data_IF_557675607865
#
_entry.id   IF_557675607865
#
_cell.length_a   1.000
_cell.length_b   1.000
_cell.length_c   1.000
_cell.angle_alpha   90.00
_cell.angle_beta   90.00
_cell.angle_gamma   90.00
#
_symmetry.space_group_name_H-M   'P 1'
#
loop_
_entity.id
_entity.type
_entity.pdbx_description
1 polymer ?
#
# COMPACT_ATOMS: atom_id res chain seq x y z
N UNK A 1 13.46 -15.12 -16.21
CA UNK A 1 13.01 -14.80 -14.95
C UNK A 1 12.36 -15.49 -14.36
N UNK A 2 12.85 -15.80 -12.86
CA UNK A 2 12.34 -16.86 -12.16
C UNK A 2 10.85 -16.23 -11.27
N UNK A 3 10.17 -16.78 -10.87
CA UNK A 3 8.92 -16.39 -9.75
C UNK A 3 9.29 -15.29 -8.71
N UNK A 4 10.28 -15.81 -7.85
CA UNK A 4 11.01 -14.53 -7.11
C UNK A 4 10.84 -13.48 -7.94
N UNK A 5 11.98 -13.17 -8.54
CA UNK A 5 12.15 -12.34 -9.45
C UNK A 5 11.13 -11.68 -9.79
N UNK A 6 10.13 -11.91 -10.23
CA UNK A 6 9.21 -11.38 -11.27
C UNK A 6 8.09 -10.56 -9.78
N UNK A 7 7.95 -11.34 -9.11
CA UNK A 7 6.89 -10.59 -7.59
C UNK A 7 8.16 -9.41 -7.18
N UNK A 8 9.09 -9.48 -7.28
CA UNK A 8 9.86 -8.71 -6.28
C UNK A 8 9.85 -7.14 -7.17
N UNK A 9 10.23 -8.07 -8.98
CA UNK A 9 9.96 -6.51 -9.99
C UNK A 9 8.56 -5.96 -9.65
N UNK A 10 7.23 -6.34 -9.20
CA UNK A 10 6.07 -5.93 -9.54
C UNK A 10 6.10 -5.18 -8.05
N UNK A 11 6.47 -5.64 -6.75
CA UNK A 11 6.64 -5.11 -5.82
C UNK A 11 6.99 -3.36 -5.60
N UNK A 12 8.34 -3.72 -6.28
CA UNK A 12 9.05 -2.30 -6.63
C UNK A 12 8.52 -1.42 -7.61
N UNK A 13 8.31 -1.61 -8.67
CA UNK A 13 7.11 -1.22 -9.59
C UNK A 13 5.75 -0.27 -8.76
N UNK A 14 5.06 -1.09 -7.76
CA UNK A 14 4.05 -0.85 -6.69
C UNK A 14 4.57 0.53 -5.81
N UNK A 15 5.80 0.23 -4.89
CA UNK A 15 6.36 0.79 -4.50
C UNK A 15 6.79 2.21 -5.33
N UNK A 16 7.18 2.37 -6.26
CA UNK A 16 7.45 3.76 -6.63
C UNK A 16 6.18 4.15 -7.14
N UNK A 17 5.31 3.62 -7.54
CA UNK A 17 3.74 4.10 -7.80
C UNK A 17 3.08 4.70 -6.54
N UNK A 18 3.35 4.31 -5.25
CA UNK A 18 2.78 4.43 -4.51
C UNK A 18 4.22 6.15 -3.70
N UNK A 19 5.10 6.11 -4.20
CA UNK A 19 6.12 6.73 -3.70
C UNK A 19 5.73 8.68 -4.51
N UNK A 20 5.68 8.00 -5.45
CA UNK A 20 5.45 9.35 -6.72
C UNK A 20 3.77 10.20 -6.29
N UNK A 21 2.72 9.15 -6.14
CA UNK A 21 1.47 9.56 -5.39
C UNK A 21 1.61 10.27 -4.30
N UNK A 22 2.31 9.53 -3.80
CA UNK A 22 2.20 10.37 -2.24
C UNK A 22 2.95 11.66 -2.00
N UNK A 23 4.68 11.51 -2.95
CA UNK A 23 4.67 12.68 -2.99
C UNK A 23 3.78 13.85 -3.91
N UNK A 24 3.23 13.97 -4.80
CA UNK A 24 2.21 14.45 -5.64
C UNK A 24 1.59 15.01 -4.22
N UNK A 25 0.53 14.62 -3.72
CA UNK A 25 -0.33 14.94 -2.55
C UNK A 25 0.24 15.53 -1.66
N UNK A 26 1.75 15.45 -1.24
CA UNK A 26 2.51 16.22 -0.39
C UNK A 26 2.73 17.56 -0.81
N UNK A 27 2.97 17.56 -2.31
CA UNK A 27 3.23 18.98 -2.45
C UNK A 27 1.80 19.73 -2.66
N UNK A 28 1.24 19.14 -3.21
CA UNK A 28 -0.45 20.01 -3.15
C UNK A 28 -0.49 20.52 -1.59
N UNK A 29 -0.44 19.83 -0.46
CA UNK A 29 -0.60 20.01 0.73
C UNK A 29 0.02 21.42 1.13
N UNK A 30 2.06 21.20 0.92
CA UNK A 30 2.50 22.17 0.69
C UNK A 30 1.99 23.48 -0.01
N UNK A 31 1.19 23.59 -1.10
CA UNK A 31 0.89 24.71 -1.66
C UNK A 31 -1.08 25.11 -1.51
N UNK A 32 -1.26 24.48 -0.43
CA UNK A 32 -2.84 24.77 0.34
C UNK A 32 -3.50 24.31 -0.60
N UNK A 33 -3.53 23.31 -1.48
CA UNK A 33 -4.25 22.63 -2.47
C UNK A 33 -4.83 20.99 -1.45
N UNK A 34 -5.92 20.74 -2.10
CA UNK A 34 -6.37 19.88 -1.16
C UNK A 34 -5.98 18.22 -1.85
N UNK A 35 -5.55 16.93 -0.97
CA UNK A 35 -5.12 15.65 -1.43
C UNK A 35 -5.75 15.43 -2.54
N UNK A 36 -5.49 15.01 -3.65
CA UNK A 36 -5.99 13.67 -4.61
C UNK A 36 -6.32 12.64 -4.08
N UNK A 37 -8.30 12.08 -3.71
CA UNK A 37 -8.09 11.52 -3.35
C UNK A 37 -7.97 9.83 -4.16
N UNK A 38 -8.03 10.00 -5.32
CA UNK A 38 -8.21 8.51 -6.24
C UNK A 38 -6.18 8.58 -6.01
N UNK A 39 -5.06 9.31 -5.74
CA UNK A 39 -4.11 9.24 -5.60
C UNK A 39 -3.74 8.62 -4.49
N UNK A 40 -4.82 9.09 -2.70
CA UNK A 40 -4.92 8.14 -2.34
C UNK A 40 -5.27 6.73 -2.16
N UNK A 41 -6.06 6.70 -3.24
CA UNK A 41 -6.48 5.11 -3.25
C UNK A 41 -5.38 4.41 -4.00
N UNK A 42 -4.72 5.03 -4.93
CA UNK A 42 -3.66 4.20 -5.59
C UNK A 42 -2.67 3.97 -4.20
N UNK A 43 -2.36 4.98 -3.58
CA UNK A 43 -1.36 4.59 -2.38
C UNK A 43 -1.58 3.25 -1.78
N UNK A 44 -2.71 3.43 -0.92
CA UNK A 44 -3.37 2.33 -0.21
C UNK A 44 -3.53 0.81 -0.83
N UNK A 45 -4.51 0.91 -2.03
CA UNK A 45 -4.54 -0.32 -2.83
C UNK A 45 -2.81 -1.19 -3.29
N UNK A 46 -1.79 -0.25 -3.83
CA UNK A 46 -0.75 -0.40 -3.91
C UNK A 46 0.01 -1.09 -2.46
N UNK A 47 -0.22 -0.35 -1.68
CA UNK A 47 0.63 -0.92 0.00
C UNK A 47 -0.40 -2.38 0.03
N UNK A 48 -1.35 -2.70 -0.12
CA UNK A 48 -2.01 -3.97 0.29
C UNK A 48 -1.86 -5.20 -0.88
N UNK A 49 -1.25 -4.94 -2.30
CA UNK A 49 -0.91 -5.67 -2.96
C UNK A 49 0.43 -5.71 -2.70
N UNK A 50 1.44 -4.87 -2.09
CA UNK A 50 2.77 -5.55 -1.85
C UNK A 50 2.68 -5.92 -0.98
N UNK A 51 1.96 -6.36 0.05
CA UNK A 51 1.99 -6.56 1.35
C UNK A 51 1.88 -8.27 1.00
N UNK A 52 0.72 -8.02 -0.08
CA UNK A 52 0.22 -9.69 -0.08
C UNK A 52 1.25 -10.32 -0.60
N UNK A 53 1.63 -9.61 -1.54
CA UNK A 53 2.83 -10.65 -3.08
C UNK A 53 3.94 -10.89 -2.03
N UNK A 54 4.40 -10.12 -1.33
CA UNK A 54 5.35 -10.08 -0.37
C UNK A 54 5.12 -11.42 0.61
N UNK A 55 3.87 -11.70 1.45
CA UNK A 55 3.40 -12.84 2.29
C UNK A 55 3.99 -13.87 1.20
N UNK A 56 3.13 -14.09 0.03
CA UNK A 56 3.35 -15.47 -1.13
C UNK A 56 4.87 -15.59 -1.61
N UNK A 57 5.41 -14.53 -1.41
CA UNK A 57 7.03 -14.59 -1.43
C UNK A 57 7.53 -15.19 -0.24
N UNK A 58 7.43 -14.81 0.95
CA UNK A 58 8.18 -15.66 2.07
C UNK A 58 7.51 -16.69 2.44
N UNK A 59 6.10 -17.25 2.53
CA UNK A 59 6.09 -18.56 2.07
C UNK A 59 6.59 -19.18 1.65
N UNK A 60 6.53 -19.11 0.43
CA UNK A 60 7.65 -20.10 -0.67
C UNK A 60 9.16 -20.33 -0.02
N UNK A 61 9.68 -18.66 0.52
CA UNK A 61 11.09 -19.37 0.31
C UNK A 61 11.32 -19.46 1.91
N UNK A 62 10.85 -19.69 3.06
CA UNK A 62 10.72 -19.89 4.31
C UNK A 62 9.71 -20.71 5.47
N UNK A 63 9.04 -21.89 4.68
CA UNK A 63 8.12 -22.14 5.49
C UNK A 63 8.25 -22.54 6.75
N UNK A 64 9.28 -22.68 7.87
CA UNK A 64 9.88 -22.61 8.86
C UNK A 64 9.10 -21.45 9.94
N UNK A 65 8.98 -20.14 9.03
CA UNK A 65 8.62 -18.71 10.09
C UNK A 65 7.69 -18.39 9.22
N UNK A 66 6.92 -19.49 8.40
CA UNK A 66 5.97 -18.63 7.60
C UNK A 66 4.54 -18.24 8.34
N UNK A 67 4.39 -19.37 9.74
CA UNK A 67 3.37 -18.41 10.58
C UNK A 67 3.60 -17.27 11.14
N UNK A 68 4.85 -16.63 11.46
CA UNK A 68 5.02 -15.26 11.94
C UNK A 68 4.93 -14.61 11.09
N UNK A 69 6.00 -15.09 9.68
CA UNK A 69 5.50 -13.48 8.96
C UNK A 69 3.96 -13.68 8.03
N UNK A 70 2.98 -14.48 8.22
CA UNK A 70 2.01 -14.14 7.77
C UNK A 70 1.11 -13.23 8.77
N UNK A 71 1.30 -13.44 10.26
CA UNK A 71 0.45 -13.43 11.11
C UNK A 71 1.25 -11.47 10.98
N UNK A 72 2.01 -11.37 10.47
CA UNK A 72 2.58 -10.01 11.00
C UNK A 72 2.23 -9.14 9.47
N UNK A 73 2.49 -9.86 8.30
CA UNK A 73 1.00 -9.48 7.39
C UNK A 73 0.14 -9.00 7.19
N UNK A 74 -0.50 -10.16 8.14
CA UNK A 74 -1.86 -9.95 8.38
C UNK A 74 -2.21 -8.48 9.41
N UNK A 75 -1.17 -8.39 10.35
CA UNK A 75 -1.44 -6.99 11.52
C UNK A 75 -1.45 -5.74 10.52
N UNK A 76 -0.37 -5.48 9.02
CA UNK A 76 -0.21 -5.18 8.41
C UNK A 76 -1.19 -4.30 7.61
N UNK A 77 -2.02 -5.62 7.01
CA UNK A 77 -3.13 -5.27 6.62
C UNK A 77 -4.22 -4.77 6.96
N UNK A 78 -4.29 -5.37 8.32
CA UNK A 78 -5.82 -4.81 8.90
C UNK A 78 -5.46 -3.17 9.36
N UNK A 79 -3.99 -2.61 9.46
CA UNK A 79 -3.34 -1.36 9.94
C UNK A 79 -3.92 -0.52 8.70
N UNK A 80 -3.37 -0.93 7.38
CA UNK A 80 -3.88 -0.62 6.14
C UNK A 80 -5.15 -0.43 5.83
N UNK A 81 -5.91 -1.35 5.87
CA UNK A 81 -7.30 -1.73 5.74
C UNK A 81 -7.77 -0.53 6.49
N UNK A 82 -7.35 -0.13 7.99
CA UNK A 82 -8.07 0.97 9.18
C UNK A 82 -7.84 2.00 8.47
N UNK A 83 -6.71 2.50 7.99
CA UNK A 83 -5.93 3.87 7.58
C UNK A 83 -7.29 4.30 6.40
N UNK A 84 -6.97 3.36 5.67
CA UNK A 84 -7.72 3.60 4.23
C UNK A 84 -9.28 4.06 4.84
N UNK A 85 -10.25 3.52 5.34
CA UNK A 85 -11.39 3.44 6.00
C UNK A 85 -11.46 4.75 6.24
N UNK A 86 -10.46 5.36 7.37
CA UNK A 86 -10.70 6.75 7.74
C UNK A 86 -10.30 7.55 7.00
N UNK A 87 -9.22 7.25 6.01
CA UNK A 87 -9.31 8.44 4.75
C UNK A 87 -10.01 8.65 4.20
N UNK A 88 -11.12 7.95 3.52
CA UNK A 88 -12.20 7.81 2.89
C UNK A 88 -13.62 8.62 3.60
N UNK A 89 -13.40 8.16 4.99
CA UNK A 89 -14.53 8.87 5.97
C UNK A 89 -14.29 10.59 5.75
N UNK A 90 -12.53 10.90 6.01
CA UNK A 90 -12.61 12.04 6.20
C UNK A 90 -12.63 13.04 4.85
N UNK A 91 -12.68 12.40 3.47
CA UNK A 91 -13.50 13.07 2.24
C UNK A 91 -14.60 13.24 2.14
N UNK A 92 -15.29 12.27 2.70
CA UNK A 92 -16.95 12.21 2.86
C UNK A 92 -17.30 13.02 3.63
N UNK A 93 -16.93 13.20 4.72
CA UNK A 93 -17.01 13.71 5.10
C UNK A 93 -16.28 16.00 4.93
N UNK A 94 -15.75 16.00 4.65
CA UNK A 94 -15.31 17.29 4.24
C UNK A 94 -16.16 17.36 2.74
N UNK A 95 -16.72 16.31 2.33
CA UNK A 95 -17.62 16.60 0.86
C UNK A 95 -17.26 17.82 -0.33
N UNK A 96 -15.80 17.76 -0.30
CA UNK A 96 -15.58 18.99 -1.50
C UNK A 96 -14.61 18.02 -2.70
N UNK A 97 -14.70 17.09 -2.90
CA UNK A 97 -13.51 16.70 -3.76
C UNK A 97 -14.63 15.35 -4.69
#
# INVERSE_FOLDING_TARGET
MNQNTAILCVIGALLLIMSISWIINLVRAAKNKHPLRWLGRVVYISGIICIGLNAIRSWRIDEDSAGIVIAAHVIALFSILSAFIRSERQYDEKNDF
#
